data_IF_340398039991
#
_entry.id   IF_340398039991
#
_cell.length_a   1.000
_cell.length_b   1.000
_cell.length_c   1.000
_cell.angle_alpha   90.00
_cell.angle_beta   90.00
_cell.angle_gamma   90.00
#
_symmetry.space_group_name_H-M   'P 1'
#
loop_
_entity.id
_entity.type
_entity.pdbx_description
1 polymer ?
#
# COMPACT_ATOMS: atom_id res chain seq x y z
N UNK A 1 -15.08 36.42 -27.73
CA UNK A 1 -14.74 37.05 -26.20
C UNK A 1 -13.68 36.10 -25.91
N UNK A 2 -12.43 36.53 -26.14
CA UNK A 2 -10.79 35.41 -25.59
C UNK A 2 -10.40 36.31 -24.74
N UNK A 3 -10.29 34.96 -23.49
CA UNK A 3 -10.45 35.00 -22.16
C UNK A 3 -9.08 34.91 -22.23
N UNK A 4 -8.20 36.37 -21.94
CA UNK A 4 -7.05 36.36 -21.57
C UNK A 4 -6.71 35.95 -19.86
N UNK A 5 -5.76 34.24 -20.21
CA UNK A 5 -5.42 34.14 -19.42
C UNK A 5 -3.44 34.29 -19.66
N UNK A 6 -3.11 35.44 -19.11
CA UNK A 6 -1.96 35.68 -18.31
C UNK A 6 -1.00 34.29 -17.65
N UNK A 7 0.06 33.70 -18.60
CA UNK A 7 0.60 32.94 -18.05
C UNK A 7 1.31 33.38 -16.75
N UNK A 8 1.10 32.29 -15.67
CA UNK A 8 1.79 32.88 -14.13
C UNK A 8 3.12 32.65 -14.41
N UNK A 9 3.73 33.01 -14.69
CA UNK A 9 5.71 33.23 -14.85
C UNK A 9 5.92 33.29 -14.18
N UNK A 10 6.62 31.60 -13.84
CA UNK A 10 7.12 31.03 -12.89
C UNK A 10 7.06 31.37 -11.22
N UNK A 11 6.73 30.34 -10.34
CA UNK A 11 6.88 30.69 -8.78
C UNK A 11 8.56 30.62 -8.83
N UNK A 12 8.98 31.83 -7.75
CA UNK A 12 10.32 31.97 -7.74
C UNK A 12 10.68 31.18 -6.54
N UNK A 13 10.81 30.50 -6.39
CA UNK A 13 11.15 29.33 -5.33
C UNK A 13 12.61 29.62 -5.16
N UNK A 14 13.31 29.99 -4.29
CA UNK A 14 14.87 30.57 -4.20
C UNK A 14 15.12 29.48 -3.08
N UNK A 15 16.28 28.77 -4.32
CA UNK A 15 16.64 27.85 -3.31
C UNK A 15 17.55 28.34 -1.55
N UNK A 16 17.08 28.33 -0.58
CA UNK A 16 17.34 28.76 0.75
C UNK A 16 19.18 27.89 0.52
N UNK A 17 19.39 26.73 0.57
CA UNK A 17 20.38 25.93 0.36
C UNK A 17 20.40 25.39 -0.61
N UNK A 18 21.27 25.72 -1.72
CA UNK A 18 21.86 25.19 -3.17
C UNK A 18 22.50 23.69 -2.75
N UNK A 19 23.47 23.65 -1.66
CA UNK A 19 24.17 22.61 -1.47
C UNK A 19 23.65 21.65 -1.24
N UNK A 20 22.59 21.57 -0.34
CA UNK A 20 22.09 20.65 -0.10
C UNK A 20 20.91 19.93 -1.05
N UNK A 21 19.96 20.72 -1.57
CA UNK A 21 18.83 20.46 -2.34
C UNK A 21 20.28 19.78 -3.83
N UNK A 22 21.38 20.05 -4.09
CA UNK A 22 22.16 19.27 -4.76
C UNK A 22 22.37 18.13 -4.33
N UNK A 23 22.80 17.93 -2.84
CA UNK A 23 23.41 16.55 -2.11
C UNK A 23 22.31 15.61 -2.50
N UNK A 24 20.89 15.87 -2.07
CA UNK A 24 19.74 15.42 -2.38
C UNK A 24 19.24 14.74 -3.54
N UNK A 25 19.41 15.38 -4.24
CA UNK A 25 18.95 15.30 -6.20
C UNK A 25 19.98 14.63 -6.41
N UNK A 26 20.86 13.96 -6.10
CA UNK A 26 22.33 13.42 -6.63
C UNK A 26 22.22 11.68 -5.86
N UNK A 27 21.05 12.04 -4.67
CA UNK A 27 20.67 10.64 -3.95
C UNK A 27 18.69 10.05 -4.53
N UNK A 28 17.89 11.47 -4.77
CA UNK A 28 16.85 10.78 -5.25
C UNK A 28 16.36 9.61 -5.45
N UNK A 29 15.69 8.64 -5.59
CA UNK A 29 15.18 7.77 -6.46
C UNK A 29 14.55 8.09 -7.42
N UNK A 30 14.30 7.44 -8.86
CA UNK A 30 13.88 8.03 -9.85
C UNK A 30 12.59 7.94 -9.73
N UNK A 31 12.00 9.18 -10.36
CA UNK A 31 10.15 8.91 -10.19
C UNK A 31 9.32 7.90 -10.71
N UNK A 32 9.91 7.21 -10.94
CA UNK A 32 8.90 5.54 -10.95
C UNK A 32 9.40 4.56 -9.80
N UNK A 33 10.28 4.64 -9.53
CA UNK A 33 10.53 3.92 -8.21
C UNK A 33 9.46 4.82 -6.62
N UNK A 34 9.28 6.02 -6.73
CA UNK A 34 8.82 6.79 -6.01
C UNK A 34 7.08 6.26 -6.07
N UNK A 35 6.84 6.18 -7.44
CA UNK A 35 5.24 6.49 -7.73
C UNK A 35 4.72 4.70 -7.41
N UNK A 36 5.94 3.74 -8.01
CA UNK A 36 5.37 2.44 -7.24
C UNK A 36 5.21 2.23 -5.96
N UNK A 37 6.23 2.65 -5.23
CA UNK A 37 6.27 3.19 -3.60
C UNK A 37 4.65 3.60 -2.95
N UNK A 38 4.30 4.62 -3.20
CA UNK A 38 3.01 5.33 -3.49
C UNK A 38 2.25 4.53 -3.48
N UNK A 39 1.46 3.84 -4.50
CA UNK A 39 0.83 2.76 -4.89
C UNK A 39 1.18 1.50 -4.23
N UNK A 40 2.06 1.28 -3.96
CA UNK A 40 2.02 0.20 -2.89
C UNK A 40 1.46 0.74 -1.40
N UNK A 41 2.29 2.09 -0.79
CA UNK A 41 0.87 2.55 0.70
C UNK A 41 0.24 3.04 0.15
N UNK A 42 -0.88 3.54 -0.75
CA UNK A 42 -2.34 3.49 -1.60
C UNK A 42 -3.27 2.20 -0.60
N UNK A 43 -2.67 1.08 -1.29
CA UNK A 43 -3.43 -0.02 -1.22
C UNK A 43 -3.27 -0.56 0.53
N UNK A 44 -1.95 0.10 1.61
CA UNK A 44 -1.99 0.03 3.00
C UNK A 44 -3.13 0.71 3.31
N UNK A 45 -3.58 2.04 3.03
CA UNK A 45 -4.39 3.28 3.08
C UNK A 45 -6.19 2.57 3.33
N UNK A 46 -6.14 1.32 3.47
CA UNK A 46 -7.93 1.28 3.64
C UNK A 46 -7.63 0.31 5.01
N UNK A 47 -8.67 0.32 5.45
CA UNK A 47 -9.26 -0.53 6.54
C UNK A 47 -9.27 -1.59 6.58
N UNK A 48 -10.08 -1.99 5.48
CA UNK A 48 -10.51 -3.56 5.02
C UNK A 48 -9.45 -4.28 5.00
N UNK A 49 -8.66 -3.30 4.17
CA UNK A 49 -7.25 -4.21 3.31
C UNK A 49 -6.36 -4.83 4.77
N UNK A 50 -5.82 -3.84 5.45
CA UNK A 50 -5.35 -3.52 7.03
C UNK A 50 -5.95 -4.82 7.68
N UNK A 51 -7.56 -4.77 8.17
CA UNK A 51 -7.54 -6.20 8.81
C UNK A 51 -7.93 -7.31 8.52
N UNK A 52 -7.78 -7.73 6.91
CA UNK A 52 -7.25 -8.29 6.33
C UNK A 52 -5.98 -8.92 6.22
N UNK A 53 -5.08 -7.86 6.19
CA UNK A 53 -3.45 -8.36 6.08
C UNK A 53 -3.17 -9.04 7.71
N UNK A 54 -4.19 -8.46 9.07
CA UNK A 54 -3.51 -8.81 10.09
C UNK A 54 -4.27 -10.17 10.48
N UNK A 55 -5.16 -10.54 9.88
CA UNK A 55 -6.20 -12.17 9.87
C UNK A 55 -4.95 -12.70 9.24
N UNK A 56 -4.14 -12.61 8.50
CA UNK A 56 -3.35 -13.33 7.33
C UNK A 56 -1.98 -13.01 7.77
N UNK A 57 -1.94 -12.50 8.85
CA UNK A 57 -0.54 -12.72 9.18
C UNK A 57 -0.31 -13.53 10.75
N UNK A 58 -1.36 -13.58 11.98
CA UNK A 58 -1.84 -14.52 12.34
C UNK A 58 -2.17 -15.78 11.82
N UNK A 59 -2.81 -16.04 10.55
CA UNK A 59 -3.04 -17.40 9.90
C UNK A 59 -3.06 -17.16 8.67
N UNK A 60 -2.77 -18.28 8.06
CA UNK A 60 -3.45 -18.92 6.21
C UNK A 60 -5.03 -18.91 6.58
N UNK A 61 -5.91 -18.42 5.88
CA UNK A 61 -7.34 -18.13 6.03
C UNK A 61 -7.50 -18.75 4.60
N UNK A 62 -9.22 -19.33 4.49
CA UNK A 62 -9.70 -19.18 3.24
C UNK A 62 -10.74 -17.88 3.34
N UNK A 63 -11.29 -17.87 1.88
CA UNK A 63 -11.75 -16.87 1.62
C UNK A 63 -13.29 -16.72 2.99
N UNK A 64 -14.01 -17.99 3.29
CA UNK A 64 -15.30 -17.86 3.92
C UNK A 64 -14.62 -17.92 5.84
N UNK A 65 -13.40 -18.15 5.85
CA UNK A 65 -13.09 -17.83 7.09
C UNK A 65 -12.70 -15.98 7.57
N UNK A 66 -11.95 -15.84 6.48
CA UNK A 66 -11.98 -14.33 6.76
C UNK A 66 -13.35 -13.43 6.66
N UNK A 67 -14.48 -13.98 5.97
CA UNK A 67 -15.34 -13.56 5.80
C UNK A 67 -16.24 -13.50 6.54
N UNK A 68 -16.22 -14.56 7.78
CA UNK A 68 -16.72 -14.93 8.76
C UNK A 68 -16.35 -13.89 10.10
N UNK A 69 -15.03 -13.85 10.04
CA UNK A 69 -13.92 -13.33 11.02
C UNK A 69 -14.06 -11.85 11.16
N UNK A 70 -14.48 -11.11 9.87
CA UNK A 70 -14.57 -9.63 8.94
C UNK A 70 -16.17 -9.50 9.40
N UNK A 71 -17.11 -10.63 9.64
CA UNK A 71 -18.65 -10.06 9.65
C UNK A 71 -18.51 -9.10 7.87
N UNK A 72 -17.99 -10.02 7.04
CA UNK A 72 -18.22 -9.27 5.47
C UNK A 72 -19.01 -10.42 4.72
N UNK A 73 -19.36 -10.25 3.60
CA UNK A 73 -20.01 -11.44 2.43
C UNK A 73 -18.57 -11.72 1.93
N UNK A 74 -18.25 -12.94 1.41
CA UNK A 74 -17.27 -13.59 0.74
C UNK A 74 -16.83 -12.97 -0.76
N UNK A 75 -18.27 -11.87 -1.43
CA UNK A 75 -17.70 -11.38 -2.43
C UNK A 75 -16.77 -10.15 -2.10
N UNK A 76 -17.46 -9.31 -1.40
CA UNK A 76 -16.28 -8.19 -0.70
C UNK A 76 -14.97 -8.94 -0.13
N UNK A 77 -15.09 -10.05 0.42
CA UNK A 77 -13.38 -10.29 0.74
C UNK A 77 -12.70 -10.65 -0.61
N UNK A 78 -13.53 -11.44 -1.52
CA UNK A 78 -12.79 -12.01 -2.76
C UNK A 78 -12.26 -10.73 -3.63
N UNK A 79 -13.26 -10.01 -3.44
CA UNK A 79 -12.95 -8.54 -4.03
C UNK A 79 -11.55 -8.17 -3.59
N UNK A 80 -11.24 -8.04 -2.16
CA UNK A 80 -10.38 -7.30 -1.65
C UNK A 80 -9.36 -8.25 -1.56
N UNK A 81 -9.38 -9.37 -1.72
CA UNK A 81 -8.34 -10.49 -1.99
C UNK A 81 -7.45 -9.76 -3.26
N UNK A 82 -8.17 -9.97 -3.84
CA UNK A 82 -7.92 -9.66 -5.57
C UNK A 82 -6.60 -8.52 -5.63
N UNK A 83 -7.53 -7.42 -5.26
CA UNK A 83 -6.36 -6.50 -5.05
C UNK A 83 -4.84 -6.21 -4.64
N UNK A 84 -5.34 -6.96 -2.57
CA UNK A 84 -3.98 -7.02 -2.15
C UNK A 84 -3.00 -8.40 -3.46
N UNK A 85 -3.57 -9.19 -4.05
CA UNK A 85 -2.94 -10.28 -4.94
C UNK A 85 -2.52 -9.84 -6.03
N UNK A 86 -3.15 -8.60 -6.65
CA UNK A 86 -2.79 -7.90 -7.77
C UNK A 86 -1.46 -7.35 -7.22
N UNK A 87 -1.19 -6.49 -6.37
CA UNK A 87 -0.31 -5.62 -5.48
C UNK A 87 0.84 -6.35 -4.62
N UNK A 88 0.61 -7.62 -5.24
CA UNK A 88 1.65 -8.62 -3.93
C UNK A 88 1.94 -8.48 -2.74
N UNK A 89 0.74 -8.02 -2.11
CA UNK A 89 0.84 -8.11 -0.51
C UNK A 89 0.15 -9.27 0.10
N UNK A 90 -0.43 -10.80 -0.94
CA UNK A 90 -0.82 -11.84 -0.90
C UNK A 90 -0.57 -12.70 -1.82
N UNK A 91 -0.46 -14.20 -1.20
CA UNK A 91 -0.32 -15.48 -2.14
C UNK A 91 -1.44 -15.98 -1.89
N UNK A 92 -2.10 -17.13 -2.77
CA UNK A 92 -2.77 -18.02 -2.65
C UNK A 92 -2.07 -19.32 -3.15
N UNK A 93 -2.87 -20.56 -2.23
CA UNK A 93 -2.33 -22.04 -2.16
C UNK A 93 -3.78 -22.75 -2.53
N UNK A 94 -3.26 -23.98 -3.39
CA UNK A 94 -5.14 -24.24 -3.20
C UNK A 94 -4.72 -25.64 -2.60
N UNK A 95 -5.47 -26.12 -1.55
CA UNK A 95 -5.56 -27.64 -1.14
C UNK A 95 -7.44 -28.51 -1.03
N UNK A 96 -7.04 -29.50 -1.86
CA UNK A 96 -8.12 -29.89 -2.38
C UNK A 96 -9.41 -28.83 -3.42
N UNK A 97 -10.56 -28.31 -2.78
CA UNK A 97 -11.46 -27.59 -3.61
C UNK A 97 -10.89 -26.07 -2.64
N UNK A 98 -10.46 -26.09 -1.77
CA UNK A 98 -10.19 -24.62 -1.14
C UNK A 98 -9.24 -24.09 -1.78
N UNK A 99 -9.17 -22.50 -1.98
CA UNK A 99 -8.07 -21.60 -1.40
C UNK A 99 -7.79 -20.94 -0.30
N UNK A 100 -6.38 -20.56 0.38
CA UNK A 100 -5.95 -20.62 1.38
C UNK A 100 -4.95 -19.49 1.07
N UNK A 101 -5.17 -17.98 1.80
CA UNK A 101 -4.49 -16.70 1.48
C UNK A 101 -3.00 -17.33 2.50
N UNK A 102 -2.12 -16.26 2.14
CA UNK A 102 -0.95 -16.10 3.38
C UNK A 102 -0.62 -14.70 3.02
N UNK A 103 -0.03 -13.69 3.77
CA UNK A 103 1.39 -12.56 3.10
C UNK A 103 2.06 -13.30 2.21
N UNK A 104 2.29 -12.22 1.28
CA UNK A 104 3.25 -12.91 0.20
C UNK A 104 4.44 -12.98 0.53
N UNK A 105 5.20 -11.90 0.99
CA UNK A 105 6.73 -12.50 1.96
C UNK A 105 6.79 -11.88 3.25
N UNK A 106 7.97 -12.24 3.51
CA UNK A 106 8.45 -11.17 5.07
C UNK A 106 8.95 -9.92 4.91
N UNK A 107 9.11 -9.24 3.55
CA UNK A 107 9.23 -8.02 3.64
C UNK A 107 7.42 -7.04 3.94
N UNK A 108 6.45 -7.85 3.87
CA UNK A 108 5.07 -7.54 3.76
C UNK A 108 4.71 -7.16 5.19
N UNK A 109 5.12 -8.76 5.52
CA UNK A 109 5.14 -8.64 7.31
C UNK A 109 5.55 -7.53 7.75
N UNK A 110 7.36 -7.27 7.90
CA UNK A 110 7.95 -6.36 8.43
C UNK A 110 7.00 -4.39 7.86
N UNK A 111 6.68 -4.46 7.11
CA UNK A 111 6.24 -2.98 6.94
C UNK A 111 4.94 -2.93 7.42
N UNK A 112 3.65 -4.38 7.71
CA UNK A 112 2.83 -3.83 8.61
C UNK A 112 3.01 -3.76 9.89
N UNK A 113 4.52 -4.73 10.28
CA UNK A 113 4.28 -4.57 11.86
C UNK A 113 5.37 -3.43 12.34
N UNK A 114 6.25 -2.66 11.16
CA UNK A 114 6.65 -1.51 11.69
C UNK A 114 5.60 -0.84 11.44
N UNK A 115 4.16 -0.51 10.86
CA UNK A 115 3.19 0.00 10.82
C UNK A 115 2.81 0.67 12.02
N UNK A 116 2.26 -0.50 12.66
CA UNK A 116 1.32 -1.05 13.51
C UNK A 116 2.33 -0.91 14.69
N UNK A 117 3.50 -0.64 14.85
CA UNK A 117 4.40 -0.59 15.84
C UNK A 117 3.96 1.01 16.47
N UNK A 118 4.61 1.68 14.96
CA UNK A 118 5.01 3.01 15.10
C UNK A 118 3.28 4.01 15.52
N UNK A 119 2.28 3.39 14.97
CA UNK A 119 1.06 3.64 16.03
C UNK A 119 0.63 3.75 17.41
N UNK A 120 1.63 2.71 17.99
CA UNK A 120 1.43 2.24 19.34
C UNK A 120 2.60 3.36 19.82
N UNK A 121 3.73 3.69 19.13
CA UNK A 121 4.51 4.92 19.76
C UNK A 121 4.02 6.54 20.09
N UNK A 122 4.11 6.47 21.43
CA UNK A 122 3.50 7.87 21.88
C UNK A 122 4.27 9.11 21.59
#
# INVERSE_FOLDING_TARGET
MTSKYAPVESCNCEVIHEEVVNKVRKKMPKEETLYDLAELFKVFGDSTRIRILWALDEAEMCVCDIACLLNMTQSAISHQLRVLKQAKLVRSRKEGKVVYYSLDDEHVRMIFDQGLAHTSEK
#
